data_IF_572314184474
#
_entry.id   IF_572314184474
#
_cell.length_a   1.000
_cell.length_b   1.000
_cell.length_c   1.000
_cell.angle_alpha   90.00
_cell.angle_beta   90.00
_cell.angle_gamma   90.00
#
_symmetry.space_group_name_H-M   'P 1'
#
loop_
_entity.id
_entity.type
_entity.pdbx_description
1 polymer ?
#
# COMPACT_ATOMS: atom_id res chain seq x y z
N UNK A 1 21.07 -13.78 -6.49
CA UNK A 1 21.46 -13.76 -4.64
C UNK A 1 21.47 -12.37 -4.83
N UNK A 2 20.99 -11.99 -3.38
CA UNK A 2 21.25 -10.80 -3.16
C UNK A 2 22.43 -10.73 -1.71
N UNK A 3 22.63 -9.31 -1.96
CA UNK A 3 23.98 -9.28 -0.61
C UNK A 3 23.93 -8.16 -0.10
N UNK A 4 23.63 -7.62 1.34
CA UNK A 4 24.02 -6.27 1.76
C UNK A 4 25.17 -6.83 2.99
N UNK A 5 26.59 -5.65 2.90
CA UNK A 5 27.61 -6.26 3.61
C UNK A 5 27.80 -4.64 4.20
N UNK A 6 27.64 -4.72 5.79
CA UNK A 6 27.85 -3.52 6.54
C UNK A 6 27.22 -2.04 6.08
N UNK A 7 26.22 -2.48 5.43
CA UNK A 7 25.47 -1.06 4.58
C UNK A 7 25.05 -0.39 5.94
N UNK A 8 25.52 0.94 5.58
CA UNK A 8 24.37 2.18 6.26
C UNK A 8 24.51 3.47 5.28
N UNK A 9 23.24 3.64 5.63
CA UNK A 9 22.46 4.30 4.80
C UNK A 9 21.87 5.72 5.63
N UNK A 10 22.51 7.06 5.13
CA UNK A 10 21.98 8.24 5.81
C UNK A 10 21.49 9.52 4.67
N UNK A 11 20.01 10.03 4.91
CA UNK A 11 19.56 10.49 4.49
C UNK A 11 19.43 12.42 4.65
N UNK A 12 20.02 12.69 4.08
CA UNK A 12 19.78 14.70 4.47
C UNK A 12 20.19 14.65 6.70
N UNK A 13 21.15 13.89 6.30
CA UNK A 13 21.73 13.92 7.87
C UNK A 13 21.31 12.88 8.47
N UNK A 14 20.12 12.27 8.57
CA UNK A 14 19.23 11.35 9.32
C UNK A 14 19.59 9.93 8.76
N UNK A 15 19.80 8.95 9.86
CA UNK A 15 20.38 7.90 9.68
C UNK A 15 19.21 6.69 9.37
N UNK A 16 19.73 5.98 8.19
CA UNK A 16 17.99 5.25 8.13
C UNK A 16 18.09 4.02 8.33
N UNK A 17 19.06 3.87 7.76
CA UNK A 17 20.13 2.06 7.71
C UNK A 17 21.71 1.98 8.84
N UNK A 18 21.68 1.55 9.73
CA UNK A 18 22.54 1.03 10.12
C UNK A 18 23.39 -0.34 10.97
N UNK A 19 24.33 -0.61 10.09
CA UNK A 19 25.04 -1.90 9.83
C UNK A 19 24.17 -3.01 9.13
N UNK A 20 23.72 -2.99 8.28
CA UNK A 20 22.44 -4.03 7.22
C UNK A 20 23.71 -5.41 6.77
N UNK A 21 23.52 -5.87 7.49
CA UNK A 21 24.08 -7.20 6.92
C UNK A 21 22.71 -8.29 6.73
N UNK A 22 22.65 -8.97 5.53
CA UNK A 22 21.81 -9.98 4.69
C UNK A 22 22.21 -10.22 3.43
N UNK A 23 22.22 -11.64 3.43
CA UNK A 23 21.99 -12.15 2.16
C UNK A 23 20.64 -13.05 1.97
N UNK A 24 19.84 -13.05 0.91
CA UNK A 24 19.17 -13.15 0.41
C UNK A 24 19.30 -14.50 -1.10
N UNK A 25 18.93 -15.69 -0.63
CA UNK A 25 19.57 -16.63 -1.45
C UNK A 25 18.56 -16.75 -2.97
N UNK A 26 19.45 -17.75 -4.01
CA UNK A 26 18.86 -17.96 -4.89
C UNK A 26 17.53 -18.38 -5.32
N UNK A 27 16.14 -17.95 -5.39
CA UNK A 27 15.13 -18.65 -5.41
C UNK A 27 14.36 -18.71 -3.95
N UNK A 28 15.18 -17.94 -3.38
CA UNK A 28 14.23 -17.86 -1.79
C UNK A 28 13.57 -16.74 -1.57
N UNK A 29 12.38 -16.86 -1.03
CA UNK A 29 11.54 -15.89 -1.03
C UNK A 29 11.74 -15.57 0.84
N UNK A 30 12.01 -13.83 0.40
CA UNK A 30 12.27 -13.41 1.73
C UNK A 30 11.02 -12.05 1.78
N UNK A 31 10.71 -11.67 3.21
CA UNK A 31 9.65 -11.30 3.20
C UNK A 31 10.63 -10.20 4.77
N UNK A 32 10.69 -9.02 4.33
CA UNK A 32 10.85 -7.60 5.24
C UNK A 32 9.35 -7.30 5.85
N UNK A 33 9.75 -6.99 7.22
CA UNK A 33 8.83 -6.76 7.99
C UNK A 33 8.83 -5.76 9.06
N UNK A 34 8.45 -4.68 9.93
CA UNK A 34 8.40 -3.76 10.98
C UNK A 34 7.69 -2.74 10.99
N UNK A 35 8.16 -1.52 11.87
CA UNK A 35 7.15 -0.77 12.25
C UNK A 35 7.22 0.55 10.51
N UNK A 36 6.49 1.28 10.68
CA UNK A 36 6.55 2.08 9.39
C UNK A 36 7.68 2.97 9.89
N UNK A 37 8.22 3.53 8.31
CA UNK A 37 9.79 4.33 8.59
C UNK A 37 10.98 3.65 9.17
N UNK A 38 11.00 2.10 9.37
CA UNK A 38 12.16 1.60 9.95
C UNK A 38 13.21 1.17 8.41
N UNK A 39 12.98 1.42 7.37
CA UNK A 39 13.94 1.08 6.36
C UNK A 39 13.61 0.02 5.61
N UNK A 40 12.77 -0.71 5.46
CA UNK A 40 12.04 -1.22 4.37
C UNK A 40 11.98 -0.47 3.17
N UNK A 41 11.47 0.44 3.08
CA UNK A 41 11.80 0.71 1.60
C UNK A 41 12.92 1.33 1.04
N UNK A 42 14.15 1.72 2.01
CA UNK A 42 14.89 2.07 1.74
C UNK A 42 16.08 0.84 1.70
N UNK A 43 15.84 -0.63 1.95
CA UNK A 43 16.49 -1.61 1.52
C UNK A 43 15.68 -2.15 -0.11
N UNK A 44 14.85 -1.40 -0.33
CA UNK A 44 13.87 -2.45 -1.76
C UNK A 44 14.56 -1.50 -2.84
N UNK A 45 15.06 0.02 -2.34
CA UNK A 45 15.69 0.65 -3.02
C UNK A 45 16.94 0.80 -3.62
N UNK A 46 17.72 0.32 -2.91
CA UNK A 46 18.77 0.00 -2.25
C UNK A 46 19.34 -1.49 -3.71
N UNK A 47 18.55 -2.34 -3.88
CA UNK A 47 18.77 -3.56 -4.51
C UNK A 47 18.26 -3.35 -6.10
N UNK A 48 17.16 -2.37 -6.06
CA UNK A 48 16.80 -1.77 -7.25
C UNK A 48 17.72 -0.67 -7.93
N UNK A 49 18.41 -0.25 -7.14
CA UNK A 49 19.13 0.96 -8.07
C UNK A 49 18.58 1.88 -7.83
N UNK A 50 17.57 2.48 -7.27
CA UNK A 50 17.22 3.67 -6.93
C UNK A 50 17.82 4.72 -6.26
N UNK A 51 18.08 3.85 -5.05
CA UNK A 51 19.65 4.55 -4.61
C UNK A 51 20.74 3.54 -4.93
N UNK A 52 21.37 4.10 -5.06
CA UNK A 52 21.80 5.99 -4.84
C UNK A 52 21.92 6.79 -5.75
N UNK A 53 21.23 5.83 -7.34
CA UNK A 53 21.67 6.90 -8.83
C UNK A 53 20.64 8.08 -9.04
N UNK A 54 19.17 7.91 -8.12
CA UNK A 54 18.26 8.48 -8.51
C UNK A 54 17.52 9.61 -7.16
N UNK A 55 17.95 9.11 -5.98
CA UNK A 55 18.19 9.85 -4.74
C UNK A 55 18.80 10.64 -4.14
N UNK A 56 18.91 11.48 -3.69
CA UNK A 56 19.43 13.11 -3.89
C UNK A 56 19.68 13.19 -2.07
N UNK A 57 21.08 13.78 -2.26
CA UNK A 57 21.53 13.86 -0.69
C UNK A 57 21.28 12.48 0.05
N UNK A 58 22.25 11.42 -0.32
CA UNK A 58 22.21 10.07 0.16
C UNK A 58 23.99 9.64 0.67
N UNK A 59 24.00 9.21 1.39
CA UNK A 59 24.90 8.17 1.80
C UNK A 59 25.22 7.20 2.37
N UNK A 60 25.56 6.45 1.03
CA UNK A 60 25.65 4.82 1.56
C UNK A 60 27.17 4.12 1.97
N UNK A 61 27.47 3.36 2.68
CA UNK A 61 28.40 2.65 2.86
C UNK A 61 28.55 1.67 3.42
N UNK A 62 29.45 0.77 2.46
CA UNK A 62 28.83 -0.67 2.48
C UNK A 62 29.10 -1.29 1.13
N UNK A 63 28.73 -2.22 0.96
CA UNK A 63 28.13 -2.63 -0.45
C UNK A 63 27.13 -3.21 -0.61
N UNK A 64 26.51 -3.36 -1.75
CA UNK A 64 25.03 -4.13 -2.17
C UNK A 64 25.41 -4.89 -3.69
N UNK A 65 25.09 -6.04 -3.31
CA UNK A 65 25.40 -6.51 -4.69
C UNK A 65 23.94 -7.50 -5.07
N UNK A 66 23.70 -7.78 -6.44
CA UNK A 66 22.47 -8.45 -6.66
C UNK A 66 23.13 -9.18 -8.08
N UNK A 67 22.88 -10.48 -8.09
CA UNK A 67 24.17 -11.75 -8.83
C UNK A 67 24.66 -11.00 -9.36
N UNK A 68 25.87 -10.55 -8.23
CA UNK A 68 27.26 -10.16 -8.17
C UNK A 68 27.59 -9.23 -8.86
N UNK A 69 26.71 -8.24 -9.13
CA UNK A 69 26.32 -7.05 -10.02
C UNK A 69 26.76 -5.94 -8.91
N UNK A 70 27.49 -5.03 -8.40
CA UNK A 70 28.05 -3.91 -7.07
C UNK A 70 26.83 -3.08 -7.86
N UNK A 71 25.42 -2.84 -7.03
CA UNK A 71 24.59 -2.26 -7.37
C UNK A 71 25.01 -0.43 -7.97
N UNK A 72 25.92 -0.29 -6.57
CA UNK A 72 26.47 1.67 -6.85
C UNK A 72 27.55 1.85 -7.87
N UNK A 73 28.17 0.80 -8.78
CA UNK A 73 28.71 0.87 -9.84
C UNK A 73 28.56 0.65 -10.93
N UNK A 74 27.00 0.02 -11.11
CA UNK A 74 26.36 -0.71 -12.31
C UNK A 74 25.60 0.46 -13.03
N UNK A 75 25.48 0.40 -14.03
CA UNK A 75 24.36 1.22 -15.11
C UNK A 75 22.71 0.41 -14.78
N UNK A 76 22.27 1.65 -14.27
CA UNK A 76 20.47 1.09 -14.15
C UNK A 76 19.77 0.45 -15.50
N UNK A 77 20.31 0.40 -16.48
CA UNK A 77 19.52 -0.75 -17.54
C UNK A 77 20.53 -2.14 -17.10
N UNK A 78 21.55 -2.38 -16.83
CA UNK A 78 21.99 -3.14 -16.34
C UNK A 78 20.80 -4.38 -15.28
N UNK A 79 20.96 -3.16 -14.06
CA UNK A 79 19.76 -3.24 -13.25
C UNK A 79 18.85 -3.77 -13.07
N UNK A 80 18.02 -3.24 -14.33
CA UNK A 80 16.83 -2.96 -14.36
C UNK A 80 16.63 -4.46 -15.63
N UNK A 81 17.14 -5.12 -15.80
CA UNK A 81 17.34 -6.38 -16.35
C UNK A 81 17.42 -7.76 -15.78
N UNK A 82 17.77 -7.58 -14.54
CA UNK A 82 17.87 -8.50 -13.56
C UNK A 82 17.04 -8.42 -12.57
N UNK A 83 16.62 -7.14 -11.84
CA UNK A 83 15.81 -6.98 -11.04
C UNK A 83 14.35 -6.04 -11.00
N UNK A 84 13.50 -6.69 -11.06
CA UNK A 84 12.46 -6.21 -11.31
C UNK A 84 11.47 -5.70 -10.43
N UNK A 85 10.68 -4.38 -10.34
CA UNK A 85 10.37 -3.71 -9.12
C UNK A 85 9.06 -3.10 -9.49
N UNK A 86 8.47 -3.66 -8.08
CA UNK A 86 7.19 -3.39 -8.01
C UNK A 86 7.09 -2.19 -6.91
N UNK A 87 6.49 -1.08 -7.26
CA UNK A 87 6.08 -0.30 -6.09
C UNK A 87 4.66 0.08 -5.47
N UNK A 88 4.90 0.97 -4.23
CA UNK A 88 3.74 1.11 -3.55
C UNK A 88 2.37 1.79 -3.97
N UNK A 89 3.33 2.40 -5.41
CA UNK A 89 1.93 3.18 -5.99
C UNK A 89 2.01 2.94 -7.17
N UNK A 90 1.44 2.02 -8.28
CA UNK A 90 1.49 1.52 -9.45
C UNK A 90 1.06 2.85 -10.51
N UNK A 91 0.86 3.97 -10.45
CA UNK A 91 0.82 4.86 -10.28
C UNK A 91 1.60 5.81 -11.43
N UNK A 92 2.75 5.04 -10.59
CA UNK A 92 4.10 6.35 -10.85
C UNK A 92 4.70 4.70 -11.96
N UNK A 93 4.42 4.38 -12.02
CA UNK A 93 5.33 2.83 -12.99
C UNK A 93 4.76 3.04 -14.56
N UNK A 94 3.62 3.56 -14.80
CA UNK A 94 2.71 3.34 -16.13
C UNK A 94 3.25 4.75 -16.95
N UNK A 95 3.74 3.99 -17.76
CA UNK A 95 4.23 5.18 -19.27
C UNK A 95 2.74 4.99 -20.59
N UNK A 96 2.24 4.33 -20.38
CA UNK A 96 1.67 3.58 -21.67
C UNK A 96 0.15 4.10 -21.58
N UNK A 97 -0.71 3.91 -22.25
CA UNK A 97 -2.56 4.31 -21.71
C UNK A 97 -3.25 2.96 -22.05
N UNK A 98 -2.53 2.22 -23.07
CA UNK A 98 -3.18 0.69 -23.10
C UNK A 98 -2.17 0.01 -22.06
N UNK A 99 -3.22 -1.12 -21.54
CA UNK A 99 -2.65 -2.02 -20.87
C UNK A 99 -1.70 -3.15 -21.33
N UNK A 100 -2.22 -3.41 -22.40
CA UNK A 100 -0.96 -4.70 -22.89
C UNK A 100 0.21 -4.05 -23.91
N UNK A 101 0.27 -2.84 -24.29
CA UNK A 101 1.47 -1.68 -24.53
C UNK A 101 1.79 -1.44 -23.00
N UNK A 102 1.42 -1.56 -21.93
CA UNK A 102 2.10 -0.93 -20.62
C UNK A 102 2.81 -2.38 -20.25
N UNK A 103 2.22 -4.12 -20.50
CA UNK A 103 3.02 -5.30 -20.56
C UNK A 103 4.10 -4.88 -21.25
N UNK A 104 4.18 -4.81 -22.46
CA UNK A 104 5.06 -4.78 -23.60
C UNK A 104 6.41 -4.02 -23.29
N UNK A 105 5.92 -2.88 -22.75
CA UNK A 105 7.08 -1.63 -22.42
C UNK A 105 8.17 -1.80 -21.86
N UNK A 106 8.90 -2.70 -20.82
CA UNK A 106 9.42 -3.08 -20.86
C UNK A 106 10.33 -4.06 -21.29
N UNK A 107 9.94 -5.04 -22.39
CA UNK A 107 10.08 -5.48 -23.55
C UNK A 107 10.48 -4.77 -24.77
N UNK A 108 9.95 -3.98 -24.98
CA UNK A 108 10.59 -2.55 -25.80
C UNK A 108 11.65 -1.86 -25.59
N UNK A 109 11.84 -1.93 -24.53
CA UNK A 109 13.34 -0.81 -23.99
C UNK A 109 14.22 -2.01 -24.17
N UNK A 110 14.45 -3.22 -23.80
CA UNK A 110 15.59 -3.82 -24.34
C UNK A 110 15.40 -4.28 -25.94
N UNK A 111 14.83 -3.90 -26.55
CA UNK A 111 14.97 -3.83 -28.27
C UNK A 111 14.25 -5.51 -28.09
N UNK A 112 13.52 -5.92 -27.37
CA UNK A 112 12.85 -7.28 -27.96
C UNK A 112 12.46 -7.32 -29.16
N UNK A 113 12.56 -8.69 -29.60
CA UNK A 113 12.28 -9.04 -31.23
C UNK A 113 10.34 -8.80 -31.14
N UNK A 114 9.75 -8.22 -32.11
CA UNK A 114 8.16 -8.06 -32.34
C UNK A 114 7.35 -9.51 -32.28
N UNK A 115 7.73 -10.64 -32.29
CA UNK A 115 7.16 -11.84 -32.45
C UNK A 115 7.81 -12.63 -31.19
N UNK A 116 8.87 -12.22 -30.20
CA UNK A 116 9.07 -12.54 -29.10
C UNK A 116 8.30 -11.73 -27.90
N UNK A 117 8.04 -10.74 -28.41
CA UNK A 117 7.17 -9.50 -26.82
C UNK A 117 6.02 -9.81 -27.46
N UNK A 118 5.07 -10.38 -28.34
CA UNK A 118 3.69 -10.88 -28.35
C UNK A 118 3.42 -11.91 -27.67
N UNK A 119 4.50 -13.02 -28.55
CA UNK A 119 4.56 -14.27 -27.35
C UNK A 119 4.32 -14.44 -26.02
N UNK A 120 5.12 -13.13 -25.28
CA UNK A 120 5.55 -12.65 -24.02
C UNK A 120 4.31 -12.41 -23.49
N UNK A 121 3.65 -11.15 -23.88
CA UNK A 121 2.48 -10.62 -23.60
C UNK A 121 1.42 -11.64 -23.36
N UNK A 122 1.36 -12.25 -24.40
CA UNK A 122 0.31 -13.15 -24.23
C UNK A 122 0.17 -14.14 -23.53
N UNK A 123 1.70 -14.86 -23.08
CA UNK A 123 1.38 -15.56 -22.01
C UNK A 123 1.84 -15.19 -20.66
N UNK A 124 2.63 -13.89 -20.55
CA UNK A 124 1.78 -13.38 -19.31
C UNK A 124 0.46 -12.85 -18.37
N UNK A 125 -0.27 -12.62 -20.07
CA UNK A 125 -1.74 -12.49 -19.27
C UNK A 125 -2.15 -13.56 -18.98
N UNK A 126 -1.91 -15.28 -19.47
CA UNK A 126 -2.22 -15.78 -19.64
C UNK A 126 -1.86 -16.91 -18.22
N UNK A 127 -0.23 -16.59 -17.94
CA UNK A 127 0.06 -17.42 -16.48
C UNK A 127 -0.30 -16.50 -15.27
N UNK A 128 -0.98 -15.16 -15.15
CA UNK A 128 -1.35 -14.19 -14.70
C UNK A 128 -3.14 -14.18 -14.26
N UNK A 129 -3.56 -15.45 -15.38
CA UNK A 129 -4.82 -15.12 -15.10
C UNK A 129 -5.68 -13.65 -15.39
N UNK A 130 -5.07 -12.61 -16.22
CA UNK A 130 -5.23 -10.89 -16.44
C UNK A 130 -5.99 -10.39 -17.71
N UNK A 131 -6.78 -12.23 -18.30
CA UNK A 131 -7.50 -11.78 -19.45
C UNK A 131 -8.00 -10.53 -19.59
N UNK A 132 -9.08 -10.23 -18.44
CA UNK A 132 -9.93 -8.95 -18.49
C UNK A 132 -9.30 -7.61 -18.44
N UNK A 133 -7.85 -7.48 -18.38
CA UNK A 133 -7.54 -6.27 -17.94
C UNK A 133 -6.48 -5.95 -19.35
N UNK A 134 -6.83 -7.22 -20.58
CA UNK A 134 -6.02 -7.00 -21.75
C UNK A 134 -7.11 -5.90 -22.69
N UNK A 135 -6.24 -4.93 -23.21
CA UNK A 135 -6.44 -3.83 -24.26
C UNK A 135 -7.46 -3.01 -24.00
N UNK A 136 -7.45 -2.66 -22.70
CA UNK A 136 -7.90 -1.64 -22.12
C UNK A 136 -7.08 -0.22 -21.14
N UNK A 137 -8.13 0.81 -21.69
CA UNK A 137 -7.74 1.84 -21.12
C UNK A 137 -6.64 1.75 -19.25
N UNK A 138 -5.58 2.28 -18.95
CA UNK A 138 -4.72 1.74 -18.18
C UNK A 138 -5.53 2.97 -16.63
N UNK A 139 -6.44 4.19 -17.35
CA UNK A 139 -7.12 5.11 -16.47
C UNK A 139 -8.46 4.39 -16.80
N UNK A 140 -8.82 3.65 -17.21
CA UNK A 140 -10.20 3.03 -16.47
C UNK A 140 -10.19 2.11 -15.31
N UNK A 141 -8.98 1.69 -15.29
CA UNK A 141 -8.27 0.18 -14.00
C UNK A 141 -8.65 0.74 -12.74
N UNK A 142 -9.23 -0.37 -11.83
CA UNK A 142 -9.13 -0.30 -10.32
C UNK A 142 -7.97 0.06 -9.88
N UNK A 143 -7.97 0.36 -8.34
CA UNK A 143 -6.14 0.58 -8.08
C UNK A 143 -5.85 -1.28 -7.76
N UNK A 144 -6.55 -2.24 -7.76
CA UNK A 144 -6.13 -2.99 -7.86
C UNK A 144 -5.84 -4.13 -9.01
N UNK A 145 -6.52 -3.58 -10.09
CA UNK A 145 -6.09 -3.91 -11.95
C UNK A 145 -5.00 -3.13 -12.04
N UNK A 146 -4.82 -2.15 -11.83
CA UNK A 146 -3.72 -1.23 -11.69
C UNK A 146 -2.29 -2.03 -10.87
N UNK A 147 -2.15 -2.43 -9.52
CA UNK A 147 -1.29 -3.18 -9.51
C UNK A 147 -1.19 -4.63 -9.78
N UNK A 148 -2.05 -5.06 -10.20
CA UNK A 148 -1.74 -5.99 -11.25
C UNK A 148 -1.30 -6.07 -12.49
N UNK A 149 -1.81 -5.18 -13.10
CA UNK A 149 -0.71 -4.97 -14.43
C UNK A 149 0.49 -4.33 -14.35
N UNK A 150 0.68 -3.50 -12.81
CA UNK A 150 2.20 -3.42 -12.66
C UNK A 150 3.42 -4.09 -12.35
N UNK A 151 2.55 -5.62 -11.73
CA UNK A 151 3.08 -6.37 -11.24
C UNK A 151 3.20 -7.28 -12.75
N UNK A 152 2.38 -7.47 -13.85
CA UNK A 152 2.27 -8.13 -15.21
C UNK A 152 3.73 -7.52 -16.24
N UNK A 153 3.90 -6.06 -16.34
CA UNK A 153 4.45 -5.98 -16.85
C UNK A 153 6.39 -6.13 -16.19
N UNK A 154 6.48 -5.91 -14.96
CA UNK A 154 7.59 -6.66 -14.76
C UNK A 154 7.46 -8.28 -15.23
N UNK A 155 6.89 -8.81 -14.43
CA UNK A 155 6.64 -10.22 -14.75
C UNK A 155 7.56 -10.57 -16.44
N UNK A 156 6.23 -9.68 -17.26
CA UNK A 156 6.80 -10.00 -18.94
C UNK A 156 7.96 -9.78 -18.99
N UNK A 157 9.36 -9.53 -18.34
CA UNK A 157 10.62 -9.24 -18.35
C UNK A 157 11.41 -10.50 -17.73
N UNK A 158 11.05 -10.97 -17.08
CA UNK A 158 11.06 -12.53 -16.30
C UNK A 158 12.57 -12.29 -15.53
N UNK A 159 12.48 -10.87 -14.92
CA UNK A 159 13.91 -11.01 -14.13
C UNK A 159 14.22 -11.99 -13.46
N UNK A 160 15.60 -12.04 -12.44
CA UNK A 160 16.19 -13.22 -11.65
C UNK A 160 15.80 -12.34 -10.34
N UNK A 161 15.21 -11.17 -10.09
CA UNK A 161 15.15 -11.50 -8.96
C UNK A 161 13.99 -10.15 -8.70
N UNK A 162 12.69 -10.01 -8.00
CA UNK A 162 11.63 -9.67 -8.18
C UNK A 162 11.72 -9.17 -6.54
N UNK A 163 11.65 -8.14 -6.87
CA UNK A 163 11.57 -6.52 -5.58
C UNK A 163 10.05 -5.67 -5.43
N UNK A 164 9.68 -6.09 -4.16
CA UNK A 164 8.29 -5.74 -3.66
C UNK A 164 8.19 -4.67 -2.80
N UNK A 165 7.96 -3.68 -2.97
CA UNK A 165 7.54 -2.82 -1.66
C UNK A 165 6.16 -2.64 -1.47
N UNK A 166 5.40 -2.95 -0.32
CA UNK A 166 4.07 -2.55 -0.27
C UNK A 166 2.89 -2.58 -0.88
N UNK A 167 3.13 -3.96 -1.88
CA UNK A 167 2.10 -3.59 -2.61
C UNK A 167 0.77 -4.50 -2.85
N UNK A 168 0.06 -4.58 -1.89
CA UNK A 168 -1.12 -4.90 -1.20
C UNK A 168 -1.55 -3.67 -0.78
N UNK A 169 -0.79 -2.43 -0.62
CA UNK A 169 -1.06 -1.37 -0.27
C UNK A 169 -2.95 -0.68 -0.23
N UNK A 170 -3.41 -0.73 -1.35
CA UNK A 170 -4.28 -0.49 -2.31
C UNK A 170 -5.19 -1.45 -2.47
N UNK A 171 -4.96 -3.07 -2.22
CA UNK A 171 -5.79 -3.93 -2.48
C UNK A 171 -6.54 -4.33 -1.68
N UNK A 172 -7.93 -4.95 -1.89
CA UNK A 172 -9.08 -5.47 -1.40
C UNK A 172 -8.59 -6.77 -1.12
N UNK A 173 -9.44 -7.90 -0.44
CA UNK A 173 -9.13 -9.29 0.06
C UNK A 173 -9.11 -9.61 -1.69
N UNK A 174 -10.25 -9.90 -2.59
CA UNK A 174 -9.83 -10.55 -3.76
C UNK A 174 -8.51 -10.11 -4.67
N UNK A 175 -7.68 -8.82 -4.65
CA UNK A 175 -7.07 -8.47 -5.31
C UNK A 175 -5.71 -9.15 -4.94
N UNK A 176 -5.77 -9.13 -3.53
CA UNK A 176 -4.63 -9.79 -2.60
C UNK A 176 -4.31 -11.18 -2.53
N UNK A 177 -5.42 -11.85 -2.81
CA UNK A 177 -5.81 -13.30 -3.14
C UNK A 177 -5.33 -13.83 -4.25
N UNK A 178 -5.28 -12.69 -5.64
CA UNK A 178 -4.97 -12.66 -6.71
C UNK A 178 -3.39 -12.70 -6.82
N UNK A 179 -2.86 -11.75 -6.21
CA UNK A 179 -1.46 -11.34 -6.07
C UNK A 179 -0.45 -12.24 -4.81
N UNK A 180 -1.28 -12.99 -4.38
CA UNK A 180 -0.43 -13.87 -3.26
C UNK A 180 -0.39 -15.06 -4.86
N UNK A 181 -1.27 -15.41 -5.53
CA UNK A 181 -1.57 -16.56 -6.35
C UNK A 181 -0.14 -16.16 -7.31
N UNK A 182 -0.30 -15.02 -7.95
CA UNK A 182 0.45 -14.47 -8.65
C UNK A 182 2.52 -14.58 -8.14
N UNK A 183 2.65 -14.43 -6.97
CA UNK A 183 3.98 -14.67 -5.95
C UNK A 183 4.30 -16.47 -5.88
N UNK A 184 3.25 -16.76 -5.57
CA UNK A 184 2.92 -18.29 -5.63
C UNK A 184 3.82 -18.93 -7.34
N UNK A 185 3.16 -18.45 -8.05
CA UNK A 185 3.60 -18.84 -9.58
C UNK A 185 5.34 -18.61 -9.75
N UNK A 186 5.66 -17.16 -9.37
CA UNK A 186 7.29 -16.31 -9.53
C UNK A 186 8.27 -17.36 -8.25
N UNK A 187 7.59 -17.66 -7.37
CA UNK A 187 8.33 -18.75 -6.28
C UNK A 187 8.59 -19.75 -6.93
N UNK A 188 7.42 -20.51 -7.52
CA UNK A 188 7.56 -22.00 -8.07
C UNK A 188 8.41 -22.07 -9.36
N UNK A 189 8.68 -20.70 -10.46
CA UNK A 189 9.41 -21.08 -11.06
C UNK A 189 11.01 -20.77 -10.53
N UNK A 190 11.37 -20.67 -9.83
CA UNK A 190 12.59 -20.05 -9.04
C UNK A 190 13.11 -19.01 -8.83
N UNK A 191 12.43 -17.72 -8.98
CA UNK A 191 13.01 -16.53 -9.07
C UNK A 191 12.87 -16.44 -7.50
N UNK A 192 13.81 -15.41 -6.95
CA UNK A 192 14.36 -14.85 -6.01
C UNK A 192 13.45 -13.40 -5.61
N UNK A 193 12.91 -13.81 -4.62
CA UNK A 193 12.12 -12.28 -4.02
C UNK A 193 12.32 -11.38 -2.86
N UNK A 194 12.33 -10.22 -2.44
CA UNK A 194 12.43 -9.85 -1.71
C UNK A 194 11.09 -8.71 -1.34
N UNK A 195 10.43 -9.07 -0.85
CA UNK A 195 9.06 -7.69 -0.74
C UNK A 195 9.23 -7.35 1.05
N UNK A 196 9.03 -6.11 1.09
CA UNK A 196 8.65 -5.42 2.22
C UNK A 196 6.95 -5.13 2.21
N UNK A 197 6.45 -5.54 3.66
CA UNK A 197 5.04 -5.95 3.81
C UNK A 197 4.77 -5.11 4.80
N UNK A 198 3.48 -4.69 5.29
CA UNK A 198 2.67 -4.87 6.52
C UNK A 198 1.60 -5.68 6.94
N UNK A 199 0.78 -6.17 6.09
CA UNK A 199 -0.26 -6.84 5.80
C UNK A 199 0.62 -8.44 5.77
N UNK A 200 0.93 -9.27 6.61
CA UNK A 200 1.60 -9.95 6.48
C UNK A 200 0.33 -11.47 6.45
N UNK A 201 -0.67 -11.17 6.94
CA UNK A 201 -1.15 -12.96 6.80
C UNK A 201 -1.34 -13.71 5.41
N UNK A 202 -1.33 -13.03 4.13
CA UNK A 202 -1.47 -13.06 2.88
C UNK A 202 -0.11 -14.05 2.35
N UNK A 203 0.77 -13.39 3.12
CA UNK A 203 1.76 -13.98 2.19
C UNK A 203 2.75 -14.77 3.28
N UNK A 204 1.41 -15.44 4.63
CA UNK A 204 1.99 -16.47 5.34
C UNK A 204 2.18 -17.83 4.82
N UNK A 205 3.01 -18.74 4.78
CA UNK A 205 3.58 -19.94 4.54
C UNK A 205 3.63 -19.61 2.53
N UNK A 206 3.87 -18.68 2.48
CA UNK A 206 4.55 -17.66 1.27
C UNK A 206 6.39 -17.87 1.46
N UNK A 207 6.48 -16.97 2.33
CA UNK A 207 7.78 -16.79 2.68
C UNK A 207 8.71 -17.64 3.21
N UNK A 208 9.93 -17.97 2.82
CA UNK A 208 11.19 -18.78 3.70
C UNK A 208 11.53 -18.15 4.80
N UNK A 209 12.03 -17.01 5.05
CA UNK A 209 12.58 -16.39 5.89
C UNK A 209 11.41 -15.20 5.76
N UNK A 210 11.19 -14.77 7.09
CA UNK A 210 10.86 -13.54 7.90
C UNK A 210 12.20 -12.52 8.38
N UNK A 211 12.23 -11.45 8.12
CA UNK A 211 13.20 -10.32 8.44
C UNK A 211 12.94 -9.56 9.02
N UNK A 212 12.99 -9.33 10.29
CA UNK A 212 12.32 -8.07 11.12
C UNK A 212 13.30 -6.74 11.42
N UNK A 213 12.34 -5.83 10.92
CA UNK A 213 13.50 -4.50 11.28
C UNK A 213 12.83 -3.96 11.73
N UNK A 214 13.63 -3.11 12.74
CA UNK A 214 13.56 -2.31 13.83
C UNK A 214 14.60 -0.65 13.85
N UNK A 215 14.32 0.57 13.38
CA UNK A 215 15.25 1.49 13.85
C UNK A 215 16.23 1.25 12.92
N UNK A 216 16.24 1.09 11.64
CA UNK A 216 17.22 0.78 10.90
C UNK A 216 18.06 -0.28 10.99
N UNK A 217 17.85 -1.55 11.51
CA UNK A 217 18.78 -2.44 12.21
C UNK A 217 17.62 -3.50 11.93
N UNK A 218 18.35 -4.57 11.27
CA UNK A 218 17.70 -6.34 11.60
C UNK A 218 17.96 -7.02 12.46
N UNK A 219 16.62 -6.98 13.54
CA UNK A 219 16.99 -7.32 15.02
C UNK A 219 16.81 -8.51 15.32
N UNK A 220 15.50 -9.07 14.34
CA UNK A 220 15.52 -10.53 14.06
C UNK A 220 15.04 -11.28 12.65
N UNK A 221 15.32 -12.85 12.58
CA UNK A 221 15.85 -12.83 11.39
C UNK A 221 14.97 -14.64 12.01
N UNK A 222 13.88 -15.17 11.09
CA UNK A 222 12.64 -16.01 11.73
C UNK A 222 12.57 -16.19 10.57
N UNK A 223 12.25 -17.68 10.47
CA UNK A 223 11.75 -19.08 9.69
C UNK A 223 10.62 -18.80 9.69
N UNK A 224 9.56 -19.49 8.46
CA UNK A 224 8.45 -18.97 8.22
C UNK A 224 7.62 -20.30 9.72
N UNK A 225 8.36 -21.02 10.12
CA UNK A 225 8.02 -21.91 11.36
C UNK A 225 7.76 -21.01 12.74
N UNK A 226 9.22 -20.15 12.68
CA UNK A 226 9.23 -19.84 13.73
C UNK A 226 8.04 -18.21 14.36
N UNK A 227 8.26 -17.92 13.21
CA UNK A 227 7.47 -16.55 13.04
C UNK A 227 5.62 -16.88 13.12
N UNK A 228 5.88 -18.45 12.59
CA UNK A 228 4.22 -18.86 12.83
C UNK A 228 3.64 -18.98 13.98
N UNK A 229 4.73 -19.19 15.19
CA UNK A 229 5.09 -19.93 16.55
C UNK A 229 5.14 -18.39 17.32
N UNK A 230 5.07 -17.40 16.98
CA UNK A 230 5.23 -15.93 17.33
C UNK A 230 3.66 -15.91 18.09
N UNK A 231 3.26 -15.42 19.64
CA UNK A 231 2.24 -15.44 19.77
C UNK A 231 1.40 -13.59 19.59
N UNK A 232 0.71 -13.59 19.59
CA UNK A 232 -0.15 -12.58 19.15
C UNK A 232 0.23 -11.23 20.07
N UNK A 233 0.49 -11.10 21.19
CA UNK A 233 1.05 -10.42 22.14
C UNK A 233 2.74 -9.73 21.91
N UNK A 234 3.72 -10.70 21.47
CA UNK A 234 4.98 -10.57 20.60
C UNK A 234 4.72 -9.83 19.34
N UNK A 235 3.79 -10.46 18.37
CA UNK A 235 3.84 -9.47 16.69
C UNK A 235 2.98 -8.05 17.58
N UNK A 236 2.21 -7.76 18.49
CA UNK A 236 1.77 -6.61 18.41
C UNK A 236 2.82 -5.94 19.52
N UNK A 237 3.78 -6.34 19.92
CA UNK A 237 5.26 -5.96 21.17
C UNK A 237 5.72 -5.45 20.13
N UNK A 238 6.19 -5.99 18.74
CA UNK A 238 7.02 -5.48 17.21
C UNK A 238 6.13 -4.95 16.45
N UNK A 239 5.50 -3.85 17.24
CA UNK A 239 4.37 -3.54 15.70
C UNK A 239 4.08 -4.10 14.39
N UNK A 240 3.74 -5.38 14.64
CA UNK A 240 3.44 -6.42 13.82
C UNK A 240 1.78 -6.51 13.15
N UNK A 241 1.29 -6.62 12.29
CA UNK A 241 -0.52 -6.33 11.79
C UNK A 241 -0.35 -8.51 12.27
N UNK A 242 -1.40 -8.90 12.79
CA UNK A 242 -2.20 -10.21 13.28
C UNK A 242 -1.69 -10.88 11.58
N UNK A 243 -1.73 -11.88 11.52
CA UNK A 243 -1.56 -13.39 10.74
C UNK A 243 -2.77 -13.86 10.63
N UNK A 244 -2.99 -14.28 11.98
CA UNK A 244 -4.36 -14.88 11.95
C UNK A 244 -5.84 -13.88 11.89
N UNK A 245 -6.49 -13.91 11.25
CA UNK A 245 -8.38 -13.05 11.01
C UNK A 245 -9.49 -14.23 11.51
N UNK A 246 -9.38 -15.03 11.81
CA UNK A 246 -10.10 -16.31 12.16
C UNK A 246 -10.83 -16.12 13.41
N UNK A 247 -9.75 -15.59 14.40
CA UNK A 247 -10.46 -14.87 15.49
C UNK A 247 -10.91 -13.44 15.71
N UNK A 248 -11.25 -12.58 14.65
CA UNK A 248 -11.89 -11.35 15.21
C UNK A 248 -13.35 -11.73 14.57
N UNK A 249 -13.60 -11.91 16.34
CA UNK A 249 -15.59 -11.56 16.45
C UNK A 249 -16.02 -10.11 16.15
N UNK A 250 -16.19 -10.03 14.89
CA UNK A 250 -17.40 -8.79 15.01
C UNK A 250 -17.96 -8.80 15.35
N UNK A 251 -18.98 -8.37 16.01
CA UNK A 251 -19.72 -7.80 16.69
C UNK A 251 -21.24 -7.70 15.95
N UNK A 252 -22.47 -8.51 16.37
CA UNK A 252 -23.45 -8.50 15.79
C UNK A 252 -24.06 -7.15 15.64
N UNK A 253 -24.27 -6.74 14.19
CA UNK A 253 -24.77 -5.60 14.27
C UNK A 253 -26.03 -5.50 14.92
N UNK A 254 -26.75 -3.86 15.66
CA UNK A 254 -27.50 -3.98 16.07
C UNK A 254 -28.68 -3.34 14.94
N UNK A 255 -29.84 -3.40 15.07
CA UNK A 255 -30.78 -3.50 14.22
C UNK A 255 -30.51 -1.35 14.42
N UNK A 256 -30.97 -0.63 13.47
CA UNK A 256 -31.34 0.85 13.18
C UNK A 256 -32.23 1.21 14.37
N UNK A 257 -31.87 1.84 15.29
CA UNK A 257 -32.23 2.82 16.51
C UNK A 257 -33.22 3.37 16.22
N UNK A 258 -34.37 3.69 16.56
CA UNK A 258 -34.94 4.98 16.69
C UNK A 258 -34.46 6.43 17.09
N UNK A 259 -33.69 6.15 18.17
CA UNK A 259 -33.25 7.52 18.67
C UNK A 259 -31.83 7.45 18.71
N UNK A 260 -30.87 6.80 18.02
CA UNK A 260 -29.63 7.19 17.99
C UNK A 260 -29.12 8.44 17.89
N UNK A 261 -28.33 8.96 18.10
CA UNK A 261 -27.52 10.10 17.79
C UNK A 261 -27.26 10.33 16.69
N UNK A 262 -27.31 9.78 16.09
CA UNK A 262 -26.96 9.88 14.12
C UNK A 262 -27.84 8.61 13.85
N UNK A 263 -28.92 8.74 13.00
CA UNK A 263 -29.52 8.74 11.90
C UNK A 263 -29.23 8.69 10.09
N UNK A 264 -28.95 7.72 9.75
CA UNK A 264 -28.63 7.62 8.16
C UNK A 264 -30.30 6.60 7.38
N UNK A 265 -31.34 7.40 7.18
CA UNK A 265 -32.36 6.49 6.62
C UNK A 265 -32.15 6.59 5.11
N UNK A 266 -32.22 5.63 4.58
CA UNK A 266 -33.06 5.21 2.98
C UNK A 266 -31.49 6.02 1.92
N UNK A 267 -30.36 6.39 2.34
CA UNK A 267 -29.67 7.34 1.81
C UNK A 267 -29.36 6.91 0.22
N UNK A 268 -29.95 7.22 -0.73
CA UNK A 268 -29.41 7.31 -1.99
C UNK A 268 -28.48 7.94 -2.65
N UNK A 269 -27.56 7.39 -3.67
CA UNK A 269 -26.41 8.23 -4.31
C UNK A 269 -26.05 7.75 -6.12
N UNK A 270 -26.69 8.83 -6.45
CA UNK A 270 -26.52 8.26 -8.54
C UNK A 270 -25.65 9.41 -8.87
N UNK A 271 -24.81 8.94 -9.67
CA UNK A 271 -23.75 9.74 -10.54
C UNK A 271 -23.86 9.55 -11.70
N UNK A 272 -24.69 10.20 -12.63
CA UNK A 272 -24.80 10.50 -14.04
C UNK A 272 -26.08 9.84 -14.15
N UNK A 273 -25.63 8.54 -14.95
CA UNK A 273 -27.05 7.72 -14.95
C UNK A 273 -26.39 6.19 -13.96
N UNK A 274 -25.36 6.02 -13.22
CA UNK A 274 -24.94 4.97 -12.86
C UNK A 274 -25.57 5.27 -11.35
N UNK A 275 -26.10 4.31 -10.56
CA UNK A 275 -26.48 4.10 -9.58
C UNK A 275 -25.56 3.27 -8.42
N UNK A 276 -25.00 4.27 -7.36
CA UNK A 276 -23.84 3.76 -6.71
C UNK A 276 -24.07 3.21 -5.70
N UNK A 277 -25.05 3.71 -4.98
CA UNK A 277 -25.83 3.28 -3.92
C UNK A 277 -27.18 3.48 -3.81
N UNK A 278 -28.41 2.57 -3.14
CA UNK A 278 -29.42 2.52 -2.81
C UNK A 278 -29.85 1.82 -1.72
N UNK A 279 -30.89 2.71 -0.95
CA UNK A 279 -31.52 2.51 -0.01
C UNK A 279 -30.15 2.12 1.44
N UNK A 280 -29.56 2.87 1.65
CA UNK A 280 -28.62 2.62 2.83
C UNK A 280 -29.25 3.63 3.86
N UNK A 281 -29.48 2.30 5.59
CA UNK A 281 -30.08 2.67 6.54
C UNK A 281 -28.75 2.19 7.10
N UNK A 282 -28.12 3.24 8.28
CA UNK A 282 -27.76 3.10 9.73
C UNK A 282 -27.78 3.68 10.80
N UNK A 283 -27.39 3.51 12.08
CA UNK A 283 -27.93 4.26 13.21
C UNK A 283 -25.91 4.29 13.70
N UNK A 284 -26.04 5.44 14.77
CA UNK A 284 -24.74 5.49 15.85
C UNK A 284 -25.19 6.07 16.87
N UNK A 285 -24.42 5.74 17.50
CA UNK A 285 -24.70 6.37 19.45
C UNK A 285 -23.12 7.25 19.53
N UNK A 286 -23.32 8.37 20.00
CA UNK A 286 -22.24 8.93 20.71
C UNK A 286 -20.83 7.77 21.00
N UNK A 287 -19.97 8.02 20.43
CA UNK A 287 -18.44 6.88 20.94
C UNK A 287 -18.69 5.59 19.83
N UNK A 288 -19.67 5.59 19.54
CA UNK A 288 -19.65 4.29 18.22
C UNK A 288 -18.63 4.43 17.38
N UNK A 289 -17.80 3.09 17.01
CA UNK A 289 -16.51 3.01 16.01
C UNK A 289 -17.62 2.59 15.21
N UNK A 290 -17.38 2.75 13.88
CA UNK A 290 -18.22 1.95 12.63
C UNK A 290 -17.75 1.79 11.57
N UNK A 291 -17.10 0.54 11.34
CA UNK A 291 -16.63 0.08 10.18
C UNK A 291 -17.51 -0.29 9.09
N UNK A 292 -16.96 0.62 7.67
CA UNK A 292 -18.04 0.07 6.70
C UNK A 292 -16.83 -0.68 5.76
N UNK A 293 -16.61 -1.77 5.20
CA UNK A 293 -16.55 -2.34 4.70
C UNK A 293 -17.13 -3.23 3.70
N UNK A 294 -16.35 -3.93 2.19
CA UNK A 294 -16.79 -3.75 1.22
C UNK A 294 -15.65 -3.95 0.05
N UNK A 295 -15.67 -4.52 -0.66
CA UNK A 295 -15.23 -4.34 -2.48
C UNK A 295 -14.54 -2.86 -2.61
N UNK A 296 -13.43 -2.67 -3.37
CA UNK A 296 -12.74 -1.69 -3.87
C UNK A 296 -13.59 -1.30 -5.19
N UNK A 297 -14.42 -0.15 -4.89
CA UNK A 297 -15.35 0.35 -6.69
C UNK A 297 -16.64 0.83 -5.67
N UNK A 298 -16.91 -0.21 -4.65
CA UNK A 298 -18.43 -0.27 -4.25
C UNK A 298 -19.23 1.09 -3.57
N UNK A 299 -18.19 2.03 -3.51
CA UNK A 299 -18.77 3.37 -3.21
C UNK A 299 -18.54 3.83 -1.93
N UNK A 300 -17.84 2.89 -0.79
CA UNK A 300 -17.04 3.35 -0.13
C UNK A 300 -17.17 5.15 0.63
N UNK A 301 -15.69 5.29 0.01
CA UNK A 301 -15.80 6.42 -0.14
C UNK A 301 -16.84 7.77 -0.35
N UNK A 302 -17.45 7.39 -1.32
CA UNK A 302 -18.98 7.82 -1.75
C UNK A 302 -20.00 8.43 -1.10
N UNK A 303 -20.06 7.16 -0.03
CA UNK A 303 -20.91 7.30 1.06
C UNK A 303 -20.33 8.07 2.49
N UNK A 304 -18.67 7.75 2.59
CA UNK A 304 -18.23 8.87 3.64
C UNK A 304 -18.44 10.40 2.98
N UNK A 305 -18.10 10.91 1.64
CA UNK A 305 -18.56 11.91 0.81
C UNK A 305 -19.64 12.67 1.06
N UNK A 306 -20.47 11.76 0.86
CA UNK A 306 -21.83 12.25 1.24
C UNK A 306 -22.15 12.43 2.77
N UNK A 307 -22.30 11.40 3.47
CA UNK A 307 -22.34 12.03 4.82
C UNK A 307 -21.89 12.84 5.27
N UNK A 308 -20.69 13.64 4.66
CA UNK A 308 -19.84 14.77 5.36
C UNK A 308 -20.36 16.06 4.23
N UNK A 309 -21.16 15.77 3.27
CA UNK A 309 -22.25 16.59 2.86
C UNK A 309 -21.27 17.32 1.89
N UNK A 310 -20.08 16.82 1.18
CA UNK A 310 -19.54 17.26 -0.03
C UNK A 310 -20.01 16.65 -1.21
N UNK A 311 -20.72 15.55 -1.25
CA UNK A 311 -21.46 15.17 -2.20
C UNK A 311 -23.07 15.45 -1.75
N UNK A 312 -24.03 15.92 -2.92
CA UNK A 312 -25.44 15.49 -2.72
C UNK A 312 -26.15 14.16 -2.67
N UNK A 313 -27.07 13.99 -1.76
CA UNK A 313 -28.19 12.86 -1.88
C UNK A 313 -29.47 13.06 -2.87
N UNK A 314 -29.14 12.18 -3.46
CA UNK A 314 -30.77 11.90 -4.52
C UNK A 314 -31.64 11.47 -3.73
N UNK A 315 -31.42 10.75 -2.33
CA UNK A 315 -32.50 10.51 -1.21
C UNK A 315 -32.33 10.17 -0.51
N UNK A 316 -33.17 9.93 0.46
CA UNK A 316 -33.17 9.51 2.23
C UNK A 316 -32.84 10.66 2.68
N UNK A 317 -32.37 10.62 4.33
CA UNK A 317 -31.95 11.56 4.97
C UNK A 317 -30.88 11.38 6.01
N UNK A 318 -30.36 12.35 6.77
CA UNK A 318 -29.57 12.28 7.52
C UNK A 318 -30.15 13.03 8.91
N UNK A 319 -29.97 12.15 9.95
CA UNK A 319 -30.50 13.17 10.77
C UNK A 319 -29.39 13.06 12.01
N UNK A 320 -29.26 13.86 12.97
CA UNK A 320 -28.59 13.88 13.94
C UNK A 320 -28.70 14.37 15.43
N UNK A 321 -29.28 13.74 16.60
CA UNK A 321 -29.83 14.28 17.72
C UNK A 321 -31.24 14.81 17.56
N UNK A 322 -31.97 13.96 16.71
CA UNK A 322 -33.25 13.95 15.89
C UNK A 322 -33.62 15.21 15.16
N UNK A 323 -32.12 15.91 14.82
CA UNK A 323 -32.68 17.26 13.58
C UNK A 323 -31.98 16.68 12.46
N UNK A 324 -32.83 16.71 10.90
CA UNK A 324 -32.34 16.72 10.01
C UNK A 324 -31.54 17.75 9.66
N UNK A 325 -30.02 17.20 9.06
CA UNK A 325 -28.74 17.93 8.64
C UNK A 325 -29.26 18.14 6.87
N UNK A 326 -28.97 19.49 6.58
CA UNK A 326 -29.08 19.74 5.32
C UNK A 326 -27.69 19.67 4.79
N UNK A 327 -26.97 19.30 3.58
CA UNK A 327 -25.78 19.41 2.98
C UNK A 327 -24.67 20.30 3.95
N UNK A 328 -25.45 21.91 3.89
CA UNK A 328 -24.25 22.98 4.56
C UNK A 328 -24.34 22.42 6.20
N UNK A 329 -25.37 22.35 7.21
CA UNK A 329 -25.12 21.43 8.14
C UNK A 329 -23.93 20.60 8.59
N UNK A 330 -24.32 19.72 7.15
CA UNK A 330 -23.61 18.19 7.67
C UNK A 330 -21.88 18.77 7.36
N UNK A 331 -21.38 19.49 6.17
CA UNK A 331 -20.14 20.16 6.11
C UNK A 331 -19.71 20.71 7.38
N UNK A 332 -20.53 21.35 8.01
CA UNK A 332 -20.05 21.96 9.79
C UNK A 332 -19.87 21.35 10.78
N UNK A 333 -20.48 19.79 10.84
CA UNK A 333 -20.68 19.00 11.53
C UNK A 333 -19.82 17.81 11.69
N UNK A 334 -19.30 17.33 10.29
CA UNK A 334 -18.84 16.09 10.18
C UNK A 334 -17.19 16.18 10.09
N UNK A 335 -16.16 15.93 10.49
CA UNK A 335 -14.62 16.28 10.19
C UNK A 335 -14.19 14.67 9.03
N UNK A 336 -13.98 15.41 8.33
CA UNK A 336 -13.30 14.05 7.53
C UNK A 336 -11.41 13.89 7.09
N UNK A 337 -11.41 12.79 7.16
CA UNK A 337 -9.78 12.35 7.04
C UNK A 337 -9.89 11.91 5.42
N UNK A 338 -9.13 12.44 4.67
CA UNK A 338 -9.18 11.78 3.31
C UNK A 338 -7.94 10.47 3.17
N UNK A 339 -7.90 9.34 2.33
CA UNK A 339 -7.30 8.58 2.00
C UNK A 339 -5.80 8.96 1.62
N UNK A 340 -5.48 10.46 0.57
CA UNK A 340 -4.77 10.94 0.31
C UNK A 340 -4.48 12.31 0.92
N UNK A 341 -4.10 12.19 2.58
CA UNK A 341 -3.73 13.15 2.82
C UNK A 341 -3.10 14.59 2.45
N UNK A 342 -2.16 14.17 1.57
CA UNK A 342 -1.56 15.74 0.96
C UNK A 342 -2.82 16.29 0.23
N UNK A 343 -4.01 16.13 -0.13
CA UNK A 343 -5.25 16.44 -0.84
C UNK A 343 -5.38 17.68 0.58
N UNK A 344 -5.44 17.54 1.40
CA UNK A 344 -5.85 18.07 2.76
C UNK A 344 -4.75 19.00 3.19
N UNK A 345 -3.37 18.92 3.34
CA UNK A 345 -2.34 19.73 3.96
C UNK A 345 -2.48 21.35 2.86
N UNK A 346 -2.19 21.95 3.56
CA UNK A 346 -2.44 23.45 2.63
C UNK A 346 -1.13 24.14 3.50
N UNK A 347 -1.11 24.02 4.56
CA UNK A 347 0.43 25.02 5.13
C UNK A 347 1.66 24.29 4.68
N UNK A 348 2.53 25.23 5.62
CA UNK A 348 4.07 24.72 5.76
C UNK A 348 4.41 23.84 6.67
N UNK A 349 3.99 24.42 7.62
CA UNK A 349 3.99 23.44 9.48
C UNK A 349 3.28 22.90 9.73
N UNK A 350 2.76 21.72 10.48
CA UNK A 350 2.15 21.31 11.56
C UNK A 350 1.29 22.33 11.96
N UNK A 351 1.96 23.16 12.86
CA UNK A 351 1.52 24.18 13.55
C UNK A 351 0.20 24.83 12.94
N UNK A 352 0.89 25.54 11.75
CA UNK A 352 -0.45 26.67 10.86
C UNK A 352 -1.22 25.38 9.97
N UNK A 353 -0.95 24.76 10.11
CA UNK A 353 -2.31 23.89 9.65
C UNK A 353 -3.05 23.46 10.86
N UNK A 354 -3.23 23.47 11.84
CA UNK A 354 -3.62 23.29 13.14
C UNK A 354 -4.78 24.74 13.21
N UNK A 355 -3.70 25.53 12.76
CA UNK A 355 -4.34 26.95 13.21
C UNK A 355 -5.44 27.76 12.10
N UNK A 356 -4.74 26.53 10.96
CA UNK A 356 -5.85 26.96 9.72
C UNK A 356 -7.56 26.48 10.07
N UNK A 357 -7.48 25.24 10.65
CA UNK A 357 -8.56 24.69 11.18
C UNK A 357 -9.20 25.29 12.15
N UNK A 358 -8.11 25.57 13.17
CA UNK A 358 -9.24 26.53 14.00
C UNK A 358 -8.09 27.34 14.58
N UNK A 359 -8.54 28.57 14.08
CA UNK A 359 -7.73 30.02 14.43
C UNK A 359 -7.96 30.56 15.66
N UNK A 360 -8.61 30.37 16.56
CA UNK A 360 -8.51 30.32 18.01
C UNK A 360 -7.85 29.70 18.52
N UNK A 361 -6.81 28.59 18.29
CA UNK A 361 -6.62 27.77 19.05
C UNK A 361 -4.98 28.31 19.80
N UNK A 362 -4.88 28.01 21.08
CA UNK A 362 -4.13 28.83 21.77
C UNK A 362 -2.66 27.63 21.34
N UNK A 363 -1.66 27.98 21.65
CA UNK A 363 -0.02 27.68 21.50
C UNK A 363 -0.35 26.01 22.48
N UNK A 364 -0.80 26.13 23.43
CA UNK A 364 -1.31 24.99 24.31
C UNK A 364 -1.55 24.18 24.00
N UNK A 365 -2.95 24.67 23.60
CA UNK A 365 -3.68 23.69 22.41
C UNK A 365 -2.88 22.77 21.63
N UNK A 366 -2.28 23.79 20.77
CA UNK A 366 -1.90 22.58 19.34
C UNK A 366 -0.55 21.54 19.74
N UNK A 367 0.79 22.80 21.15
CA UNK A 367 1.10 21.12 21.49
C UNK A 367 0.75 19.78 22.35
N UNK A 368 -0.50 20.13 23.42
CA UNK A 368 -1.20 19.74 23.51
C UNK A 368 -1.53 18.31 22.51
N UNK A 369 -2.07 18.45 21.56
CA UNK A 369 -2.30 18.18 20.48
C UNK A 369 -1.17 17.29 19.58
N UNK A 370 -0.51 17.88 19.15
CA UNK A 370 0.85 17.38 18.44
C UNK A 370 1.73 16.25 19.38
N UNK A 371 1.87 17.09 20.83
CA UNK A 371 2.23 16.02 21.63
C UNK A 371 1.38 14.24 21.75
N UNK A 372 0.17 14.18 21.74
CA UNK A 372 -0.85 13.01 21.35
C UNK A 372 -0.73 12.49 20.43
N UNK A 373 0.00 12.64 19.34
CA UNK A 373 0.73 11.98 18.28
C UNK A 373 2.11 11.98 17.45
N UNK A 374 2.41 12.28 18.56
CA UNK A 374 4.29 12.01 18.54
C UNK A 374 5.04 13.64 17.51
N UNK A 375 4.54 14.59 17.45
CA UNK A 375 4.57 15.04 16.33
C UNK A 375 5.04 16.89 16.40
N UNK A 376 5.69 16.60 17.76
CA UNK A 376 6.53 17.73 18.84
C UNK A 376 7.64 18.54 17.77
N UNK A 377 8.37 17.22 17.69
CA UNK A 377 9.70 17.59 17.17
C UNK A 377 9.74 17.15 15.43
N UNK A 378 8.27 17.86 14.95
CA UNK A 378 8.41 17.72 13.31
C UNK A 378 8.09 18.96 12.73
#
# INVERSE_FOLDING_TARGET
>A
MIQFQNVNVEIQGKKILDNIHLTVNDGEFVLLCGESGCGKTTLTRLVNGLIPHFVKDVEVDGTVTVEGMNIAESPMYKIAESVGSVFQNPKTQFFNTDSSAEIAFGLENIGADWDFMHKRVAKTIADLKIENLADRSVFSLSGGEKQLLAFASVYAMNPQVYVLDEPSANLDHEAMEKLRRILETVKKSGHTVLIAEHRLSYLYGLADRIVYLKAGRIERTFTAAEFACLSEQERTAMGLRSICTEEIRIPELTFVQPNASLAVRQLSVKRKKLTIFNDISLSADDGDIIGIVGKNGIGKSTFCNTLCGLLPTDGGEIVSHGRRLSRRARTKLFGMVMQDVNHQLFSDSAKNECLSANPNATDNEIRELLSGFDLLDC
#
